data_IF_960580022221
#
_entry.id   IF_960580022221
#
_cell.length_a   1.000
_cell.length_b   1.000
_cell.length_c   1.000
_cell.angle_alpha   90.00
_cell.angle_beta   90.00
_cell.angle_gamma   90.00
#
_symmetry.space_group_name_H-M   'P 1'
#
loop_
_entity.id
_entity.type
_entity.pdbx_description
1 polymer ?
#
# COMPACT_ATOMS: atom_id res chain seq x y z
N UNK A 1 9.60 7.21 11.56
CA UNK A 1 10.81 6.81 11.86
C UNK A 1 11.56 8.36 11.33
N UNK A 2 11.42 8.05 9.88
CA UNK A 2 12.44 9.16 9.47
C UNK A 2 11.57 10.82 9.30
N UNK A 3 10.18 10.63 9.43
CA UNK A 3 9.56 11.96 9.39
C UNK A 3 9.09 12.61 11.02
N UNK A 4 9.51 11.52 11.60
CA UNK A 4 9.58 11.86 13.15
C UNK A 4 10.83 13.08 13.63
N UNK A 5 11.81 12.15 13.42
CA UNK A 5 13.33 12.76 13.19
C UNK A 5 13.46 14.20 12.77
N UNK A 6 12.79 14.69 11.31
CA UNK A 6 12.53 15.43 10.08
C UNK A 6 11.93 16.87 11.25
N UNK A 7 10.84 16.20 11.61
CA UNK A 7 9.98 17.47 12.46
C UNK A 7 10.81 17.49 14.30
N UNK A 8 11.36 16.57 15.02
CA UNK A 8 12.00 16.94 15.88
C UNK A 8 13.20 17.50 15.40
N UNK A 9 14.11 17.62 14.53
CA UNK A 9 15.19 18.48 14.29
C UNK A 9 14.27 19.94 13.64
N UNK A 10 14.04 19.42 12.54
CA UNK A 10 13.45 20.74 11.66
C UNK A 10 11.71 21.31 11.98
N UNK A 11 11.34 21.41 12.63
CA UNK A 11 10.18 20.99 12.71
C UNK A 11 9.58 23.17 12.84
N UNK A 12 10.85 23.40 13.09
CA UNK A 12 10.41 25.38 13.48
C UNK A 12 10.62 26.06 12.25
N UNK A 13 10.99 25.33 10.97
CA UNK A 13 11.52 25.60 9.62
C UNK A 13 10.34 25.27 8.77
N UNK A 14 9.74 23.94 8.95
CA UNK A 14 8.56 22.99 8.54
C UNK A 14 7.39 23.47 8.43
N UNK A 15 6.82 24.16 9.67
CA UNK A 15 6.19 24.87 10.09
C UNK A 15 6.06 26.03 10.60
N UNK A 16 4.95 27.23 9.72
CA UNK A 16 4.72 28.77 9.91
C UNK A 16 4.16 28.40 11.30
N UNK A 17 4.31 29.76 12.67
CA UNK A 17 3.96 29.89 13.76
C UNK A 17 2.44 30.19 14.35
N UNK A 18 1.77 28.93 14.88
CA UNK A 18 0.37 29.04 14.87
C UNK A 18 -0.95 28.01 13.62
N UNK A 19 0.14 27.44 13.30
CA UNK A 19 -0.27 26.33 12.09
C UNK A 19 -0.54 25.01 12.82
N UNK A 20 -1.08 24.60 12.43
CA UNK A 20 -1.85 22.61 12.66
C UNK A 20 -0.84 21.88 11.66
N UNK A 21 -0.05 21.46 12.88
CA UNK A 21 1.22 20.33 12.77
C UNK A 21 0.48 19.41 12.05
N UNK A 22 -0.53 18.61 12.29
CA UNK A 22 -0.96 17.48 12.07
C UNK A 22 -1.45 17.02 10.63
N UNK A 23 -1.82 17.91 9.39
CA UNK A 23 -2.24 17.80 8.78
C UNK A 23 -0.49 17.58 7.44
N UNK A 24 0.05 18.65 7.72
CA UNK A 24 1.48 18.78 7.74
C UNK A 24 2.32 17.14 7.56
N UNK A 25 2.35 16.95 9.04
CA UNK A 25 2.74 15.57 9.45
C UNK A 25 2.44 14.08 8.89
N UNK A 26 1.27 14.02 8.38
CA UNK A 26 0.38 13.16 8.21
C UNK A 26 0.16 13.33 6.82
N UNK A 27 0.35 14.53 5.87
CA UNK A 27 1.18 14.48 4.62
C UNK A 27 2.28 13.79 4.27
N UNK A 28 3.53 14.34 4.74
CA UNK A 28 4.66 14.01 4.29
C UNK A 28 5.19 12.71 4.98
N UNK A 29 4.31 11.95 6.04
CA UNK A 29 4.22 10.89 6.19
C UNK A 29 4.00 9.74 5.44
N UNK A 30 2.77 10.08 4.99
CA UNK A 30 2.06 9.29 4.08
C UNK A 30 3.16 9.10 2.57
N UNK A 31 3.34 10.39 2.43
CA UNK A 31 4.20 10.63 1.09
C UNK A 31 5.49 9.58 0.74
N UNK A 32 6.08 9.72 2.28
CA UNK A 32 7.25 8.68 2.17
C UNK A 32 6.54 7.13 2.07
N UNK A 33 5.67 6.59 2.78
CA UNK A 33 5.45 5.32 3.28
C UNK A 33 4.16 5.01 1.18
N UNK A 34 3.67 5.97 0.97
CA UNK A 34 2.72 5.24 -0.46
C UNK A 34 4.23 5.30 -1.61
N UNK A 35 5.31 6.15 -2.01
CA UNK A 35 6.12 5.88 -2.92
C UNK A 35 7.03 4.94 -3.14
N UNK A 36 7.11 4.26 -1.55
CA UNK A 36 8.30 3.42 -1.32
C UNK A 36 7.98 2.17 -0.76
N UNK A 37 8.04 2.60 0.67
CA UNK A 37 7.23 1.51 2.03
C UNK A 37 6.32 0.48 0.94
N UNK A 38 5.21 1.21 1.15
CA UNK A 38 3.61 0.31 0.65
C UNK A 38 4.08 -0.45 -0.65
N UNK A 39 4.43 -0.29 -1.76
CA UNK A 39 4.74 -1.03 -2.71
C UNK A 39 5.79 -2.05 -2.92
N UNK A 40 6.63 -1.43 -2.04
CA UNK A 40 7.77 -2.35 -1.96
C UNK A 40 7.00 -3.63 -0.57
N UNK A 41 6.52 -3.18 0.51
CA UNK A 41 6.21 -3.92 1.04
C UNK A 41 5.22 -5.27 0.42
N UNK A 42 4.54 -5.32 -0.41
CA UNK A 42 3.31 -6.04 -1.33
C UNK A 42 4.34 -6.57 -1.97
N UNK A 43 5.31 -6.24 -2.79
CA UNK A 43 6.12 -6.81 -3.46
C UNK A 43 7.12 -7.93 -2.83
N UNK A 44 7.47 -7.74 -1.19
CA UNK A 44 7.94 -8.59 -0.58
C UNK A 44 7.26 -9.36 -0.21
N UNK A 45 5.88 -9.15 0.57
CA UNK A 45 4.86 -9.79 0.91
C UNK A 45 4.36 -11.13 -0.17
N UNK A 46 3.90 -10.60 -1.41
CA UNK A 46 3.66 -11.55 -2.24
C UNK A 46 4.95 -12.50 -2.99
N UNK A 47 5.90 -12.27 -2.90
CA UNK A 47 7.15 -12.71 -3.17
C UNK A 47 7.51 -14.12 -2.22
N UNK A 48 7.39 -13.69 -0.73
CA UNK A 48 7.77 -14.48 0.44
C UNK A 48 6.40 -15.86 0.66
N UNK A 49 5.30 -15.59 0.04
CA UNK A 49 4.23 -16.28 -0.22
C UNK A 49 4.73 -17.19 -1.26
N UNK A 50 5.49 -17.18 -2.46
CA UNK A 50 5.47 -18.06 -3.30
C UNK A 50 7.15 -18.77 -2.58
N UNK A 51 8.06 -18.26 -2.27
CA UNK A 51 9.12 -18.87 -1.75
C UNK A 51 8.78 -19.92 -0.77
N UNK A 52 7.23 -19.83 0.22
CA UNK A 52 7.39 -20.15 1.13
C UNK A 52 6.45 -21.65 0.43
N UNK A 53 5.69 -21.15 -0.15
CA UNK A 53 4.55 -22.37 -1.47
C UNK A 53 5.97 -23.35 -2.28
N UNK A 54 7.23 -22.56 -2.93
CA UNK A 54 8.20 -23.69 -3.48
C UNK A 54 8.66 -24.92 -2.50
N UNK A 55 9.02 -23.98 -1.62
CA UNK A 55 9.65 -24.94 -0.61
C UNK A 55 9.35 -26.47 0.22
N UNK A 56 7.85 -25.56 0.55
CA UNK A 56 7.18 -26.66 1.77
C UNK A 56 6.87 -27.71 0.39
N UNK A 57 6.95 -28.16 -0.98
CA UNK A 57 6.58 -29.15 -1.24
C UNK A 57 4.82 -29.46 -1.45
N UNK A 58 4.29 -28.39 -1.01
CA UNK A 58 2.73 -28.13 -0.73
C UNK A 58 1.39 -28.56 -1.51
N UNK A 59 2.46 -28.09 -3.14
CA UNK A 59 1.06 -28.59 -3.65
C UNK A 59 1.18 -30.28 -4.17
N UNK A 60 1.75 -30.85 -3.11
CA UNK A 60 1.49 -32.53 -3.38
C UNK A 60 0.64 -32.65 -2.79
N UNK A 61 0.96 -32.54 -1.14
CA UNK A 61 -0.37 -32.54 -0.28
C UNK A 61 -1.57 -31.87 0.13
N UNK A 62 -1.57 -30.54 -1.06
CA UNK A 62 -2.92 -30.04 -1.19
C UNK A 62 -3.68 -30.43 -2.27
N UNK A 63 -2.88 -30.61 -2.70
CA UNK A 63 -3.89 -31.54 -4.12
C UNK A 63 -4.60 -33.10 -3.99
N UNK A 64 -3.89 -33.86 -2.44
CA UNK A 64 -4.87 -34.75 -2.22
C UNK A 64 -5.62 -34.82 -1.46
N UNK A 65 -6.18 -33.13 -0.70
CA UNK A 65 -7.52 -33.07 -0.22
C UNK A 65 -8.42 -33.11 -1.21
N UNK A 66 -9.61 -33.23 -0.64
CA UNK A 66 -10.63 -32.66 -1.69
C UNK A 66 -11.38 -31.61 -1.45
N UNK A 67 -10.42 -30.24 -2.20
CA UNK A 67 -10.39 -29.11 -1.57
C UNK A 67 -10.70 -28.20 -3.08
N UNK A 68 -11.45 -27.58 -3.15
CA UNK A 68 -11.52 -26.77 -4.62
C UNK A 68 -10.13 -25.48 -4.87
N UNK A 69 -9.68 -25.66 -5.73
CA UNK A 69 -8.73 -24.93 -6.31
C UNK A 69 -8.42 -23.20 -6.12
N UNK A 70 -10.04 -23.12 -6.21
CA UNK A 70 -10.61 -21.85 -6.19
C UNK A 70 -10.22 -21.63 -4.77
N UNK A 71 -11.21 -22.14 -3.68
CA UNK A 71 -11.07 -22.24 -2.40
C UNK A 71 -9.53 -21.77 -1.74
N UNK A 72 -8.74 -22.68 -2.41
CA UNK A 72 -6.91 -22.74 -2.29
C UNK A 72 -6.44 -21.36 -2.87
N UNK A 73 -7.27 -20.82 -4.14
CA UNK A 73 -6.64 -19.61 -3.95
C UNK A 73 -6.83 -18.21 -3.54
N UNK A 74 -8.26 -18.40 -3.20
CA UNK A 74 -9.21 -17.30 -2.56
C UNK A 74 -8.82 -17.35 -0.96
N UNK A 75 -8.37 -18.43 -0.40
CA UNK A 75 -7.77 -18.53 0.80
C UNK A 75 -6.05 -17.46 0.87
N UNK A 76 -5.39 -17.78 0.20
CA UNK A 76 -4.10 -17.43 0.04
C UNK A 76 -4.33 -15.68 -0.36
N UNK A 77 -5.04 -15.40 -1.19
CA UNK A 77 -5.88 -13.85 -1.92
C UNK A 77 -6.21 -13.05 -0.59
N UNK A 78 -6.96 -13.83 0.12
CA UNK A 78 -7.85 -13.07 1.91
C UNK A 78 -6.56 -13.37 3.12
N UNK A 79 -5.67 -13.65 2.64
CA UNK A 79 -4.39 -13.93 3.59
C UNK A 79 -3.52 -12.45 3.35
N UNK A 80 -3.56 -12.20 1.51
CA UNK A 80 -2.35 -11.24 1.55
C UNK A 80 -3.19 -10.02 1.75
N UNK A 81 -4.94 -9.76 1.17
CA UNK A 81 -5.59 -8.94 1.36
C UNK A 81 -5.46 -8.08 2.79
N UNK A 82 -5.73 -9.44 4.07
CA UNK A 82 -5.92 -9.32 5.39
C UNK A 82 -4.23 -8.90 6.12
N UNK A 83 -3.28 -8.95 5.39
CA UNK A 83 -2.14 -9.08 5.86
C UNK A 83 -1.90 -7.36 5.31
N UNK A 84 -2.21 -6.80 4.04
CA UNK A 84 -2.24 -5.44 3.68
C UNK A 84 -2.83 -4.49 4.64
N UNK A 85 -4.04 -5.40 4.74
CA UNK A 85 -4.96 -4.07 5.94
C UNK A 85 -4.77 -3.58 7.43
N UNK A 86 -3.95 -4.78 7.75
CA UNK A 86 -3.06 -5.23 9.04
C UNK A 86 -2.16 -4.29 8.88
N UNK A 87 -1.05 -4.18 7.41
CA UNK A 87 0.07 -3.19 7.73
C UNK A 87 -0.44 -1.87 7.44
N UNK A 88 -1.28 -1.33 7.30
CA UNK A 88 -1.94 0.04 7.11
C UNK A 88 -2.59 0.40 8.06
N UNK A 89 -3.32 -0.38 8.61
CA UNK A 89 -3.62 -0.25 10.38
C UNK A 89 -2.35 0.36 11.30
N UNK A 90 -1.54 -0.78 11.36
CA UNK A 90 -0.40 -1.00 11.87
C UNK A 90 0.20 0.79 11.70
N UNK A 91 0.62 1.26 10.15
CA UNK A 91 1.34 2.17 10.13
C UNK A 91 0.56 3.50 10.53
N UNK A 92 -0.81 3.61 10.57
CA UNK A 92 -1.57 4.38 10.71
C UNK A 92 -1.34 5.20 12.40
N UNK A 93 -1.61 3.51 12.89
CA UNK A 93 -1.88 3.37 14.40
C UNK A 93 -0.10 3.91 14.99
N UNK A 94 0.90 3.61 14.76
CA UNK A 94 2.33 4.34 14.37
C UNK A 94 2.39 5.77 14.09
N UNK A 95 1.87 5.95 13.78
CA UNK A 95 2.21 7.21 12.55
C UNK A 95 1.44 8.68 14.18
N UNK A 96 -0.08 7.84 14.10
CA UNK A 96 -0.51 8.85 15.19
C UNK A 96 0.26 8.52 16.65
N UNK A 97 0.54 7.57 16.97
CA UNK A 97 1.08 7.46 18.53
C UNK A 97 2.98 8.17 18.46
N UNK A 98 3.43 8.39 17.23
CA UNK A 98 4.51 9.32 16.92
C UNK A 98 4.26 10.85 16.17
N UNK A 99 3.33 11.25 16.49
CA UNK A 99 2.73 12.72 16.28
C UNK A 99 2.80 12.94 17.71
N UNK A 100 2.04 11.64 18.69
CA UNK A 100 1.26 12.32 20.03
C UNK A 100 2.90 12.47 20.83
N UNK A 101 3.82 11.50 20.62
CA UNK A 101 4.89 11.22 21.26
C UNK A 101 5.68 12.76 21.07
N UNK A 102 5.65 13.36 19.56
CA UNK A 102 6.30 14.36 18.95
C UNK A 102 5.86 15.89 19.71
N UNK A 103 4.63 15.59 19.99
CA UNK A 103 3.95 16.60 20.72
C UNK A 103 4.40 17.05 22.60
N UNK A 104 4.44 16.02 22.99
CA UNK A 104 5.42 15.37 24.28
C UNK A 104 6.34 16.12 24.34
N UNK A 105 7.08 15.50 23.27
CA UNK A 105 8.82 16.09 23.62
C UNK A 105 9.06 17.69 22.98
N UNK A 106 8.40 17.82 22.48
CA UNK A 106 8.57 19.28 21.75
C UNK A 106 6.76 19.94 21.86
N UNK A 107 6.63 20.75 23.03
CA UNK A 107 5.31 21.27 22.75
C UNK A 107 5.26 22.55 22.46
N UNK A 108 6.33 23.15 21.88
CA UNK A 108 6.86 24.61 20.70
C UNK A 108 5.82 24.03 19.88
N UNK A 109 6.05 22.86 18.91
CA UNK A 109 4.99 22.14 17.69
C UNK A 109 3.30 22.29 17.83
N UNK A 110 2.98 22.58 18.93
CA UNK A 110 1.73 22.24 19.06
C UNK A 110 0.96 21.70 18.86
N UNK A 111 1.36 20.29 18.58
CA UNK A 111 0.66 19.08 18.55
C UNK A 111 -0.47 18.80 19.39
N UNK A 112 -0.34 19.12 20.57
CA UNK A 112 -1.17 18.95 21.77
C UNK A 112 -2.64 19.84 21.91
N UNK A 113 -2.35 21.07 21.18
CA UNK A 113 -3.40 21.69 21.12
C UNK A 113 -4.12 21.68 19.84
N UNK A 114 -3.77 20.66 19.19
CA UNK A 114 -4.40 20.54 17.77
C UNK A 114 -5.24 19.20 17.81
N UNK A 115 -6.35 19.04 17.34
CA UNK A 115 -7.37 17.69 17.58
C UNK A 115 -6.32 16.86 16.33
N UNK A 116 -5.94 15.54 16.20
CA UNK A 116 -5.78 15.32 15.08
C UNK A 116 -6.87 14.34 14.22
N UNK A 117 -6.42 14.69 12.75
CA UNK A 117 -7.46 14.33 12.10
C UNK A 117 -7.79 13.23 11.96
N UNK A 118 -8.39 12.72 12.95
CA UNK A 118 -8.87 11.15 12.81
C UNK A 118 -9.69 10.97 11.39
N UNK A 119 -10.80 11.65 11.20
CA UNK A 119 -11.72 11.25 9.91
C UNK A 119 -11.06 11.28 8.57
N UNK A 120 -10.09 11.88 8.34
CA UNK A 120 -9.21 12.49 7.58
C UNK A 120 -8.28 11.27 6.94
N UNK A 121 -7.63 10.98 8.20
CA UNK A 121 -6.72 9.60 8.45
C UNK A 121 -7.19 8.27 7.95
N UNK A 122 -8.55 8.03 8.23
CA UNK A 122 -9.29 7.15 8.08
C UNK A 122 -10.35 6.98 6.41
N UNK A 123 -9.97 7.77 5.84
CA UNK A 123 -10.56 7.94 4.79
C UNK A 123 -9.48 7.75 3.66
N UNK A 124 -8.10 8.21 4.01
CA UNK A 124 -7.29 8.07 3.74
C UNK A 124 -6.61 6.87 3.32
N UNK A 125 -6.55 5.96 4.84
CA UNK A 125 -6.22 4.15 4.63
C UNK A 125 -7.42 3.88 3.79
N UNK A 126 -8.34 4.58 3.74
CA UNK A 126 -9.48 3.29 2.44
C UNK A 126 -8.80 3.36 1.58
N UNK A 127 -8.87 4.68 0.96
CA UNK A 127 -8.52 5.56 -0.74
C UNK A 127 -7.32 4.65 -0.70
N UNK A 128 -5.78 4.39 0.43
CA UNK A 128 -4.72 3.82 0.19
C UNK A 128 -5.00 2.33 0.14
N UNK A 129 -5.75 1.59 0.86
CA UNK A 129 -5.88 0.17 0.61
C UNK A 129 -6.54 0.02 -0.31
N UNK A 130 -7.76 0.52 -1.28
CA UNK A 130 -8.12 0.38 -2.35
C UNK A 130 -6.79 0.68 -3.71
N UNK A 131 -6.10 1.29 -3.49
CA UNK A 131 -5.07 1.84 -5.07
C UNK A 131 -4.32 0.77 -4.15
N UNK A 132 -3.98 0.08 -3.10
CA UNK A 132 -3.00 -1.13 -2.84
C UNK A 132 -3.39 -2.16 -3.59
N UNK A 133 -4.29 -2.52 -3.95
CA UNK A 133 -4.99 -3.57 -4.46
C UNK A 133 -4.49 -4.12 -5.81
N UNK A 134 -4.29 -2.98 -6.99
CA UNK A 134 -4.22 -2.99 -8.14
C UNK A 134 -2.26 -3.80 -8.13
N UNK A 135 -1.54 -3.26 -7.53
CA UNK A 135 -0.66 -3.91 -7.24
C UNK A 135 -0.01 -5.32 -6.46
N UNK A 136 -1.41 -5.39 -5.72
CA UNK A 136 -0.98 -6.32 -4.44
C UNK A 136 -1.62 -8.05 -6.34
N UNK A 137 -2.29 -7.25 -6.54
CA UNK A 137 -2.99 -8.26 -7.80
C UNK A 137 -2.34 -8.68 -8.94
N UNK A 138 -1.43 -7.70 -9.43
CA UNK A 138 -0.16 -8.40 -10.44
C UNK A 138 0.55 -8.83 -9.71
N UNK A 139 1.24 -8.81 -8.39
CA UNK A 139 2.11 -9.22 -7.96
C UNK A 139 1.74 -11.08 -7.79
N UNK A 140 0.50 -11.18 -7.40
CA UNK A 140 -0.13 -12.24 -6.98
C UNK A 140 -0.13 -12.99 -8.07
N UNK A 141 -0.11 -12.62 -9.32
CA UNK A 141 -0.42 -13.18 -10.60
C UNK A 141 1.09 -13.38 -11.41
N UNK A 142 1.90 -12.51 -10.94
CA UNK A 142 3.28 -12.92 -11.09
C UNK A 142 3.89 -13.83 -10.02
N UNK A 143 3.87 -14.19 -8.92
CA UNK A 143 4.01 -14.61 -8.07
C UNK A 143 3.23 -16.01 -8.43
N UNK A 144 2.13 -16.93 -8.71
CA UNK A 144 1.52 -17.89 -9.48
C UNK A 144 2.39 -18.14 -10.62
N UNK A 145 2.76 -17.23 -11.51
CA UNK A 145 3.42 -17.93 -12.66
C UNK A 145 4.67 -18.52 -12.58
N UNK A 146 5.29 -17.53 -11.74
CA UNK A 146 6.58 -18.16 -11.45
C UNK A 146 7.19 -18.96 -10.16
N UNK A 147 7.71 -20.35 -10.45
CA UNK A 147 7.82 -21.12 -9.55
C UNK A 147 9.36 -20.54 -9.00
N UNK A 148 9.52 -19.40 -9.12
CA UNK A 148 10.92 -18.46 -8.03
C UNK A 148 10.65 -17.15 -7.67
N UNK A 149 11.77 -17.38 -6.29
CA UNK A 149 10.98 -16.01 -5.26
C UNK A 149 11.88 -14.89 -6.04
N UNK A 150 12.85 -14.86 -6.86
CA UNK A 150 13.79 -14.05 -7.46
C UNK A 150 12.85 -12.96 -8.71
N UNK A 151 11.94 -13.81 -9.20
CA UNK A 151 11.44 -13.28 -10.53
C UNK A 151 10.03 -12.19 -10.03
N UNK A 152 9.03 -12.68 -9.24
CA UNK A 152 8.28 -11.75 -8.89
C UNK A 152 8.80 -10.74 -8.09
N UNK A 153 9.81 -10.80 -7.16
CA UNK A 153 10.34 -9.56 -6.92
C UNK A 153 10.82 -8.75 -7.84
N UNK A 154 11.92 -9.21 -8.88
CA UNK A 154 12.47 -8.62 -9.73
C UNK A 154 11.64 -7.48 -10.63
N UNK A 155 10.49 -8.18 -10.36
CA UNK A 155 9.24 -7.79 -11.48
C UNK A 155 8.97 -6.67 -10.57
N UNK A 156 8.61 -6.95 -9.67
CA UNK A 156 7.96 -5.61 -8.54
C UNK A 156 8.64 -4.36 -8.44
N UNK A 157 9.99 -5.07 -8.29
CA UNK A 157 11.34 -4.16 -7.87
C UNK A 157 10.96 -2.87 -9.30
N UNK A 158 11.29 -3.58 -10.28
CA UNK A 158 11.04 -3.25 -11.81
C UNK A 158 9.72 -2.25 -11.98
N UNK A 159 8.90 -3.01 -11.82
CA UNK A 159 7.08 -2.09 -11.97
C UNK A 159 7.37 -0.63 -10.95
N UNK A 160 7.83 -1.08 -9.88
CA UNK A 160 8.12 0.55 -9.41
C UNK A 160 8.97 1.38 -9.43
N UNK A 161 10.58 1.07 -9.91
CA UNK A 161 11.04 2.29 -10.71
C UNK A 161 10.45 2.83 -11.85
N UNK A 162 9.76 1.70 -12.69
CA UNK A 162 9.05 2.37 -13.59
C UNK A 162 8.12 3.50 -13.27
N UNK A 163 6.69 3.14 -12.47
CA UNK A 163 6.14 4.01 -11.87
C UNK A 163 6.80 5.29 -11.35
N UNK A 164 7.66 5.32 -10.81
CA UNK A 164 8.23 6.71 -10.26
C UNK A 164 8.83 7.38 -10.73
N UNK A 165 9.50 6.67 -12.42
CA UNK A 165 10.23 7.37 -13.30
C UNK A 165 8.80 7.85 -14.41
N UNK A 166 7.83 7.14 -14.52
CA UNK A 166 6.54 7.68 -15.33
C UNK A 166 6.14 8.51 -14.41
N UNK A 167 6.05 8.91 -13.26
CA UNK A 167 5.07 9.52 -12.16
C UNK A 167 4.51 11.34 -13.00
N UNK A 168 5.40 11.41 -13.97
CA UNK A 168 4.87 13.29 -14.43
C UNK A 168 4.13 12.41 -15.39
N UNK A 169 4.06 11.71 -16.04
CA UNK A 169 3.36 10.97 -17.70
C UNK A 169 1.64 11.30 -17.27
N UNK A 170 0.89 11.69 -18.10
CA UNK A 170 -0.32 11.92 -18.42
C UNK A 170 -1.18 11.31 -17.86
N UNK A 171 -1.06 9.90 -18.10
CA UNK A 171 -1.50 8.36 -18.24
C UNK A 171 -1.12 7.40 -17.21
N UNK A 172 0.20 8.11 -15.69
CA UNK A 172 0.06 7.10 -14.97
C UNK A 172 -1.28 6.52 -13.69
N UNK A 173 -2.00 7.41 -14.21
CA UNK A 173 -3.11 6.57 -13.16
C UNK A 173 -3.54 4.94 -14.20
N UNK A 174 -3.50 4.87 -15.05
CA UNK A 174 -3.45 3.40 -15.37
C UNK A 174 -2.07 2.34 -14.91
N UNK A 175 -1.02 3.27 -14.50
CA UNK A 175 0.01 2.50 -13.65
C UNK A 175 -0.39 1.79 -12.42
N UNK A 176 -0.87 0.37 -12.19
CA UNK A 176 -1.27 0.43 -10.85
C UNK A 176 -0.30 0.75 -9.53
N UNK A 177 1.18 0.32 -9.75
CA UNK A 177 2.31 0.80 -8.76
C UNK A 177 2.62 2.22 -8.52
N UNK A 178 2.02 3.29 -9.62
CA UNK A 178 1.74 4.59 -9.03
C UNK A 178 0.50 5.11 -8.24
N UNK A 179 -0.57 4.16 -8.09
CA UNK A 179 -1.66 4.50 -7.84
C UNK A 179 -1.50 4.81 -6.29
N UNK A 180 -0.83 4.46 -5.46
CA UNK A 180 -0.53 4.49 -4.36
C UNK A 180 -0.01 6.15 -4.17
N UNK A 181 0.53 6.30 -4.85
CA UNK A 181 1.09 7.87 -4.68
C UNK A 181 0.38 8.67 -5.10
N UNK A 182 -0.90 8.50 -6.15
CA UNK A 182 -1.63 9.07 -6.58
C UNK A 182 -2.99 9.83 -5.87
N UNK A 183 -3.22 8.86 -4.86
CA UNK A 183 -3.59 9.38 -3.62
C UNK A 183 -3.73 10.39 -2.73
N UNK A 184 -2.64 10.33 -3.00
CA UNK A 184 -1.69 11.96 -2.01
C UNK A 184 -1.86 12.96 -2.92
N UNK A 185 -2.64 12.93 -4.33
CA UNK A 185 -2.84 14.34 -5.13
C UNK A 185 -4.33 14.59 -4.11
N UNK A 186 -5.04 13.80 -4.07
CA UNK A 186 -6.56 13.61 -3.33
C UNK A 186 -6.54 14.89 -2.20
N UNK A 187 -5.23 15.12 -1.92
CA UNK A 187 -5.09 15.73 -0.33
C UNK A 187 -5.02 17.00 -0.78
N UNK A 188 -5.72 17.65 0.22
CA UNK A 188 -5.49 18.99 0.13
C UNK A 188 -5.04 19.84 1.61
N UNK A 189 -4.00 20.12 1.71
CA UNK A 189 -3.69 20.48 2.87
C UNK A 189 -4.53 22.07 2.85
N UNK A 190 -5.48 22.71 4.06
CA UNK A 190 -6.29 23.99 4.11
C UNK A 190 -5.64 24.35 4.78
N UNK A 191 -5.30 26.05 4.77
CA UNK A 191 -4.85 26.47 6.21
C UNK A 191 -5.04 26.42 7.49
N UNK A 192 -6.52 26.11 8.07
CA UNK A 192 -6.94 25.81 9.10
C UNK A 192 -6.25 24.62 9.71
N UNK A 193 -5.70 23.71 8.78
CA UNK A 193 -5.22 22.08 9.16
C UNK A 193 -6.27 21.44 9.24
N UNK A 194 -7.09 21.28 8.80
CA UNK A 194 -8.29 20.55 8.28
C UNK A 194 -7.31 19.76 6.62
N UNK A 195 -7.79 18.07 7.04
CA UNK A 195 -7.36 17.24 5.70
C UNK A 195 -8.77 17.24 4.72
N UNK A 196 -8.83 18.27 4.37
CA UNK A 196 -9.83 17.64 3.12
C UNK A 196 -9.55 16.24 2.02
N UNK A 197 -10.26 15.65 1.88
CA UNK A 197 -10.28 14.22 1.48
C UNK A 197 -11.10 14.60 0.37
N UNK A 198 -10.63 14.49 -0.86
CA UNK A 198 -11.67 14.55 -2.38
C UNK A 198 -12.82 13.33 -1.68
N UNK A 199 -14.10 13.47 -1.59
CA UNK A 199 -14.78 12.98 -1.05
C UNK A 199 -15.39 11.56 -2.15
N UNK A 200 -14.74 11.26 -3.73
CA UNK A 200 -14.93 10.69 -4.33
C UNK A 200 -13.27 9.73 -4.75
N UNK A 201 -14.30 8.26 -5.28
CA UNK A 201 -12.94 7.24 -5.65
C UNK A 201 -12.21 7.92 -6.89
N UNK A 202 -11.27 8.27 -6.73
CA UNK A 202 -10.01 8.70 -8.43
C UNK A 202 -10.07 7.58 -9.15
N UNK A 203 -9.51 7.93 -10.14
CA UNK A 203 -8.96 7.07 -11.51
C UNK A 203 -8.36 6.25 -11.15
N UNK A 204 -7.11 6.57 -10.58
CA UNK A 204 -6.15 5.33 -10.12
C UNK A 204 -6.75 3.93 -9.22
N UNK A 205 -7.99 4.62 -8.47
CA UNK A 205 -8.13 3.92 -7.73
C UNK A 205 -9.40 2.99 -8.55
N UNK A 206 -9.81 3.26 -9.21
CA UNK A 206 -10.91 2.51 -10.24
C UNK A 206 -10.10 1.46 -11.34
N UNK A 207 -8.75 2.40 -11.77
CA UNK A 207 -8.35 1.12 -12.52
C UNK A 207 -7.19 0.06 -11.22
N UNK A 208 -7.34 0.32 -10.72
CA UNK A 208 -6.45 -0.58 -9.29
C UNK A 208 -7.72 -1.63 -8.88
N UNK A 209 -8.89 -1.17 -9.11
CA UNK A 209 -9.94 -2.46 -9.04
C UNK A 209 -9.61 -3.16 -9.88
N UNK A 210 -9.89 -2.57 -10.96
CA UNK A 210 -10.07 -2.79 -12.31
C UNK A 210 -8.62 -4.28 -12.45
N UNK A 211 -7.09 -3.68 -12.39
CA UNK A 211 -6.22 -4.57 -12.74
C UNK A 211 -5.92 -5.68 -11.41
N UNK A 212 -6.61 -5.80 -9.97
CA UNK A 212 -7.38 -6.67 -9.31
C UNK A 212 -8.35 -7.30 -9.71
N UNK A 213 -9.16 -7.31 -9.98
CA UNK A 213 -10.39 -8.08 -10.72
C UNK A 213 -9.45 -9.00 -11.67
N UNK A 214 -9.21 -8.17 -12.87
CA UNK A 214 -8.34 -9.15 -13.92
C UNK A 214 -7.01 -9.59 -13.47
N UNK A 215 -6.56 -9.46 -12.44
CA UNK A 215 -5.41 -10.53 -11.63
C UNK A 215 -6.04 -11.80 -11.09
N UNK A 216 -7.24 -11.49 -11.05
CA UNK A 216 -8.24 -12.52 -10.08
C UNK A 216 -8.72 -13.55 -11.02
N UNK A 217 -9.22 -13.20 -12.16
CA UNK A 217 -9.40 -13.71 -13.77
C UNK A 217 -8.17 -14.70 -13.89
N UNK A 218 -7.62 -13.77 -14.21
CA UNK A 218 -6.02 -14.77 -14.94
C UNK A 218 -5.28 -15.46 -13.27
N UNK A 219 -5.43 -15.37 -12.74
CA UNK A 219 -4.70 -16.40 -11.74
C UNK A 219 -5.33 -17.33 -11.34
N UNK A 220 -6.96 -17.74 -11.36
CA UNK A 220 -8.06 -18.43 -11.75
C UNK A 220 -7.66 -19.53 -12.85
N UNK A 221 -7.74 -19.16 -14.50
CA UNK A 221 -7.28 -19.11 -15.20
C UNK A 221 -5.37 -20.13 -15.27
N UNK A 222 -4.88 -19.53 -15.04
CA UNK A 222 -3.96 -20.34 -14.90
C UNK A 222 -3.81 -21.15 -14.11
N UNK A 223 -4.22 -21.32 -13.10
CA UNK A 223 -4.83 -22.72 -12.54
C UNK A 223 -5.14 -23.87 -13.17
N UNK A 224 -6.34 -23.50 -14.35
CA UNK A 224 -6.29 -24.13 -14.93
C UNK A 224 -5.63 -24.81 -15.93
N UNK A 225 -4.67 -23.96 -16.54
CA UNK A 225 -3.89 -24.03 -17.72
C UNK A 225 -2.89 -25.29 -16.93
N UNK A 226 -2.49 -24.97 -15.69
CA UNK A 226 -1.40 -26.04 -15.01
C UNK A 226 -1.68 -27.48 -15.11
N UNK A 227 -2.95 -27.97 -15.28
CA UNK A 227 -3.68 -29.33 -15.46
C UNK A 227 -3.36 -29.61 -16.94
N UNK A 228 -2.62 -29.26 -18.29
CA UNK A 228 -2.46 -30.07 -19.44
C UNK A 228 -0.72 -30.39 -19.34
N UNK A 229 -0.06 -29.95 -18.24
CA UNK A 229 1.62 -29.69 -18.52
C UNK A 229 1.92 -31.48 -17.60
N UNK A 230 1.46 -31.59 -16.66
CA UNK A 230 1.87 -32.79 -15.95
C UNK A 230 0.63 -33.94 -15.91
#
# INVERSE_FOLDING_TARGET
MLNFLIFYFKGDKLLRPGQNPWAHYVYMSWQSASVLLLPLFLILLTSLLVAIENKATAWKHLYALPVGRGAVLGSKLLVLLQLNLLAQVVYVVLLLASGKLLGSVRPELLFQQHAAPLTGVLLLLAHTFVATLGVLGIQYVAALWWRSFAVPLALGIGGLVAALTLLRWEYIDWVPYAAPVRVLHGISEQPDGTLLIQPGVSVAEWTSLGWFAAAVVVGYALLLFRQRAD
#
